data_IF_141967990044
#
_entry.id   IF_141967990044
#
_cell.length_a   1.000
_cell.length_b   1.000
_cell.length_c   1.000
_cell.angle_alpha   90.00
_cell.angle_beta   90.00
_cell.angle_gamma   90.00
#
_symmetry.space_group_name_H-M   'P 1'
#
loop_
_entity.id
_entity.type
_entity.pdbx_description
1 polymer ?
#
# COMPACT_ATOMS: atom_id res chain seq x y z
N UNK A 1 21.45 -9.97 3.95
CA UNK A 1 21.05 -8.45 4.47
C UNK A 1 20.30 -8.83 5.45
N UNK A 2 20.09 -8.67 6.50
CA UNK A 2 18.73 -8.22 7.20
C UNK A 2 17.61 -7.74 6.73
N UNK A 3 16.32 -8.42 6.75
CA UNK A 3 15.65 -7.24 6.02
C UNK A 3 15.09 -5.76 6.76
N UNK A 4 15.33 -4.61 6.33
CA UNK A 4 15.38 -3.18 6.95
C UNK A 4 13.61 -3.96 7.69
N UNK A 5 13.72 -2.80 8.50
CA UNK A 5 11.93 -2.75 9.22
C UNK A 5 11.47 -1.96 8.41
N UNK A 6 10.07 -2.65 8.09
CA UNK A 6 9.10 -2.15 7.51
C UNK A 6 9.17 -0.48 8.04
N UNK A 7 8.59 0.43 7.08
CA UNK A 7 8.30 1.95 7.95
C UNK A 7 7.26 2.69 6.66
N UNK A 8 6.70 3.53 7.01
CA UNK A 8 5.55 4.69 6.48
C UNK A 8 6.50 5.61 5.29
N UNK A 9 6.12 5.31 4.09
CA UNK A 9 7.24 6.18 2.86
C UNK A 9 8.13 4.85 2.27
N UNK A 10 7.88 3.66 2.76
CA UNK A 10 8.94 2.84 1.91
C UNK A 10 8.25 2.63 0.68
N UNK A 11 9.26 2.44 -0.26
CA UNK A 11 8.85 1.89 -1.25
C UNK A 11 9.14 0.81 -2.23
N UNK A 12 8.64 -0.12 -2.52
CA UNK A 12 8.46 -1.27 -2.91
C UNK A 12 8.26 -1.44 -3.87
N UNK A 13 8.91 -2.60 -4.66
CA UNK A 13 8.63 -3.12 -6.26
C UNK A 13 7.75 -4.74 -6.10
N UNK A 14 6.76 -4.60 -6.16
CA UNK A 14 5.59 -5.73 -6.73
C UNK A 14 6.28 -6.36 -8.12
N UNK A 15 6.83 -7.80 -8.24
CA UNK A 15 7.27 -8.33 -8.95
C UNK A 15 6.17 -8.77 -9.87
N UNK A 16 5.78 -8.42 -11.60
CA UNK A 16 4.93 -8.38 -12.47
C UNK A 16 5.38 -9.25 -13.37
N UNK A 17 4.80 -9.84 -14.42
CA UNK A 17 5.05 -10.47 -15.28
C UNK A 17 6.51 -9.97 -16.37
N UNK A 18 6.40 -9.05 -16.64
CA UNK A 18 7.21 -7.96 -17.13
C UNK A 18 7.51 -6.87 -16.24
N UNK A 19 8.51 -6.92 -15.82
CA UNK A 19 9.10 -5.89 -14.56
C UNK A 19 8.09 -5.44 -13.27
N UNK A 20 8.28 -4.53 -12.52
CA UNK A 20 7.87 -4.32 -11.44
C UNK A 20 6.66 -3.36 -11.30
N UNK A 21 5.98 -3.17 -10.44
CA UNK A 21 5.01 -2.35 -9.91
C UNK A 21 5.34 -1.44 -8.51
N UNK A 22 5.92 -0.47 -8.74
CA UNK A 22 5.81 -0.13 -7.69
C UNK A 22 4.77 0.46 -6.55
N UNK A 23 5.13 0.41 -5.39
CA UNK A 23 4.24 0.66 -4.27
C UNK A 23 4.68 1.64 -3.10
N UNK A 24 4.06 2.29 -2.65
CA UNK A 24 4.14 3.15 -1.11
C UNK A 24 3.92 2.59 -0.02
N UNK A 25 4.37 2.36 0.84
CA UNK A 25 4.17 1.95 2.03
C UNK A 25 3.22 3.27 2.83
N UNK A 26 1.84 3.38 2.92
CA UNK A 26 1.09 3.95 3.30
C UNK A 26 1.03 4.29 5.02
N UNK A 27 0.56 3.15 5.72
CA UNK A 27 0.58 2.98 6.58
C UNK A 27 0.66 2.02 7.34
N UNK A 28 2.01 1.57 8.68
CA UNK A 28 2.09 0.43 8.97
C UNK A 28 1.38 0.01 10.67
N UNK A 29 0.65 -0.80 10.65
CA UNK A 29 -0.17 -1.28 12.02
C UNK A 29 1.03 -1.76 12.73
N UNK A 30 0.57 -0.92 14.39
CA UNK A 30 1.26 -1.36 15.85
C UNK A 30 -0.08 -2.27 16.52
N UNK A 31 -1.24 -2.06 16.03
CA UNK A 31 -1.97 -2.96 16.53
C UNK A 31 -2.66 -4.11 16.09
N UNK A 32 -2.34 -4.21 14.71
CA UNK A 32 -2.63 -5.34 13.96
C UNK A 32 -1.37 -6.11 13.43
N UNK A 33 -1.15 -7.04 13.78
CA UNK A 33 0.34 -7.64 13.36
C UNK A 33 0.98 -8.03 11.89
N UNK A 34 1.80 -7.54 11.44
CA UNK A 34 2.23 -7.56 10.12
C UNK A 34 1.46 -7.03 9.15
N UNK A 35 0.37 -6.08 9.02
CA UNK A 35 -0.35 -5.69 8.51
C UNK A 35 0.19 -4.04 7.88
N UNK A 36 0.23 -3.99 7.28
CA UNK A 36 0.28 -2.53 6.03
C UNK A 36 -0.49 -2.21 5.14
N UNK A 37 -0.51 -1.08 5.07
CA UNK A 37 -1.41 -0.46 3.81
C UNK A 37 -0.58 0.03 2.76
N UNK A 38 -0.55 -0.93 1.56
CA UNK A 38 0.26 0.17 0.41
C UNK A 38 -0.64 0.74 -0.79
N UNK A 39 -0.18 2.11 -1.31
CA UNK A 39 -0.75 2.58 -2.69
C UNK A 39 0.50 2.13 -3.88
N UNK A 40 -0.55 1.68 -4.49
CA UNK A 40 0.09 1.05 -5.67
C UNK A 40 0.29 2.04 -6.88
N UNK A 41 1.15 2.59 -7.60
CA UNK A 41 1.66 3.38 -8.44
C UNK A 41 0.76 3.15 -9.62
N UNK A 42 0.27 3.57 -11.15
CA UNK A 42 -0.37 2.93 -12.33
C UNK A 42 1.23 3.31 -12.89
N UNK A 43 2.22 3.17 -12.55
CA UNK A 43 2.96 3.34 -13.40
C UNK A 43 3.76 1.76 -13.34
N UNK A 44 4.71 1.19 -14.53
CA UNK A 44 5.51 0.16 -14.30
C UNK A 44 6.91 0.17 -14.61
N UNK A 45 7.69 -0.39 -14.00
CA UNK A 45 9.41 -0.08 -14.30
C UNK A 45 9.90 -1.35 -15.28
N UNK A 46 10.45 -1.40 -15.89
CA UNK A 46 11.53 -2.60 -16.39
C UNK A 46 12.87 -3.11 -15.26
N UNK A 47 13.13 -1.87 -14.36
CA UNK A 47 14.22 -2.31 -13.62
C UNK A 47 14.04 -2.44 -12.06
N UNK A 48 14.79 -3.16 -11.57
CA UNK A 48 14.99 -2.92 -10.30
C UNK A 48 15.20 -2.26 -9.25
N UNK A 49 15.20 -0.86 -9.46
CA UNK A 49 15.55 0.40 -8.94
C UNK A 49 14.73 1.72 -8.71
N UNK A 50 15.07 2.35 -7.87
CA UNK A 50 13.77 3.44 -6.71
C UNK A 50 14.16 4.17 -8.49
N UNK A 51 13.01 4.50 -8.79
CA UNK A 51 12.39 5.61 -9.68
C UNK A 51 12.46 6.92 -9.13
N UNK A 52 13.21 8.16 -9.94
CA UNK A 52 13.77 8.82 -10.16
C UNK A 52 12.70 10.25 -9.69
N UNK A 53 11.24 9.61 -10.23
CA UNK A 53 10.26 10.39 -9.85
C UNK A 53 8.64 9.54 -9.71
N UNK A 54 8.27 9.52 -9.29
CA UNK A 54 6.47 8.79 -8.50
C UNK A 54 5.54 10.08 -8.66
N UNK A 55 4.29 9.85 -9.33
CA UNK A 55 3.30 10.82 -8.91
C UNK A 55 2.72 10.78 -7.61
N UNK A 56 1.99 11.59 -7.27
CA UNK A 56 1.52 11.90 -6.09
C UNK A 56 0.11 11.04 -5.51
N UNK A 57 -0.42 10.25 -7.13
CA UNK A 57 -1.29 9.48 -6.79
C UNK A 57 -1.19 8.12 -6.74
N UNK A 58 -2.19 7.33 -6.82
CA UNK A 58 -1.94 5.77 -6.61
C UNK A 58 -3.20 5.34 -7.42
N UNK A 59 -2.85 4.57 -8.50
CA UNK A 59 -4.19 3.66 -9.15
C UNK A 59 -5.12 2.44 -8.24
N UNK A 60 -4.27 2.55 -7.11
CA UNK A 60 -4.63 1.24 -6.24
C UNK A 60 -4.09 1.40 -4.51
N UNK A 61 -5.20 1.54 -3.93
CA UNK A 61 -4.68 1.09 -2.22
C UNK A 61 -5.24 -0.06 -1.35
N UNK A 62 -4.38 -0.81 -1.01
CA UNK A 62 -5.10 -2.33 -0.34
C UNK A 62 -4.21 -2.75 0.91
N UNK A 63 -4.80 -3.48 1.70
CA UNK A 63 -4.21 -3.49 2.65
C UNK A 63 -3.44 -5.20 2.90
N UNK A 64 -2.18 -5.19 3.44
CA UNK A 64 -1.63 -6.38 3.16
C UNK A 64 -0.61 -6.88 4.40
N UNK A 65 -0.19 -8.11 4.46
CA UNK A 65 1.07 -8.35 5.13
C UNK A 65 2.67 -7.97 5.05
N UNK A 66 3.48 -7.57 6.04
CA UNK A 66 4.57 -6.95 5.64
C UNK A 66 5.83 -8.52 5.40
N UNK A 67 4.58 -9.47 5.09
CA UNK A 67 5.62 -11.03 4.75
C UNK A 67 6.43 -10.58 3.44
N UNK A 68 5.48 -10.14 2.79
CA UNK A 68 6.18 -10.46 1.52
C UNK A 68 7.94 -9.17 1.37
N UNK A 69 7.65 -8.27 1.89
CA UNK A 69 8.85 -7.42 2.21
C UNK A 69 10.22 -8.23 2.79
N UNK A 70 10.03 -8.64 4.22
CA UNK A 70 10.62 -9.43 5.08
C UNK A 70 11.14 -10.58 4.04
N UNK A 71 10.78 -11.26 3.43
CA UNK A 71 10.63 -12.48 2.60
C UNK A 71 11.77 -12.24 1.83
N UNK A 72 11.74 -11.07 1.02
CA UNK A 72 12.41 -10.36 -0.25
C UNK A 72 11.63 -11.11 -1.50
N UNK A 73 10.83 -10.99 -1.17
CA UNK A 73 9.66 -11.35 -2.53
C UNK A 73 9.24 -10.03 -3.06
N UNK A 74 8.91 -9.33 -2.33
CA UNK A 74 8.98 -7.22 -2.72
C UNK A 74 10.23 -6.73 -2.54
N UNK A 75 10.88 -6.17 -3.44
CA UNK A 75 11.87 -5.53 -3.51
C UNK A 75 12.10 -4.35 -2.70
N UNK A 76 12.39 -3.80 -1.30
CA UNK A 76 12.21 -2.62 -0.82
C UNK A 76 13.57 -1.73 -1.48
N UNK A 77 13.32 -0.71 -2.35
CA UNK A 77 14.66 0.11 -2.97
C UNK A 77 14.62 1.29 -2.32
N UNK A 78 13.80 1.57 -1.68
CA UNK A 78 14.15 3.29 -0.97
C UNK A 78 12.94 3.65 -0.05
N UNK A 79 13.12 4.62 0.23
CA UNK A 79 11.91 5.66 1.16
C UNK A 79 11.50 6.97 0.95
N UNK A 80 10.03 7.17 0.79
CA UNK A 80 9.70 8.82 0.33
C UNK A 80 9.04 9.20 1.25
N UNK A 81 8.92 10.19 1.92
CA UNK A 81 8.03 11.26 2.75
C UNK A 81 6.75 10.83 2.38
N UNK A 82 5.72 10.64 3.14
CA UNK A 82 3.97 10.78 2.34
C UNK A 82 4.44 12.29 2.17
N UNK A 83 3.24 12.67 1.06
CA UNK A 83 2.80 13.94 0.64
C UNK A 83 1.60 14.46 1.47
N UNK A 84 1.03 15.63 1.98
CA UNK A 84 -0.50 15.99 2.25
C UNK A 84 -1.29 15.10 2.06
N UNK A 85 -1.60 15.04 0.53
CA UNK A 85 -2.61 14.31 -0.23
C UNK A 85 -2.38 12.91 0.24
N UNK A 86 -1.04 11.89 0.37
CA UNK A 86 -1.13 11.11 0.79
C UNK A 86 -1.15 10.69 2.07
N UNK A 87 -1.25 11.39 3.20
CA UNK A 87 -1.97 11.49 4.74
C UNK A 87 -3.45 11.35 4.80
N UNK A 88 -3.82 10.29 5.47
CA UNK A 88 -4.99 9.81 6.31
C UNK A 88 -5.47 8.57 5.27
N UNK A 89 -5.38 8.15 3.94
CA UNK A 89 -5.16 6.98 3.07
C UNK A 89 -5.55 5.89 3.70
N UNK A 90 -4.94 5.83 5.15
CA UNK A 90 -5.12 4.87 5.82
C UNK A 90 -6.82 4.96 6.97
N UNK A 91 -7.86 5.90 6.45
CA UNK A 91 -8.92 6.30 7.07
C UNK A 91 -9.45 4.90 6.48
N UNK A 92 -10.02 3.93 7.17
CA UNK A 92 -11.22 2.50 6.92
C UNK A 92 -12.51 2.32 7.77
N UNK A 93 -13.39 1.57 7.26
CA UNK A 93 -13.95 0.66 8.18
C UNK A 93 -13.43 -0.87 8.22
N UNK A 94 -13.85 -1.27 9.96
CA UNK A 94 -13.50 -2.54 10.23
C UNK A 94 -14.89 -2.79 11.06
N UNK A 95 -15.78 -3.87 10.16
CA UNK A 95 -17.16 -3.77 10.22
C UNK A 95 -17.90 -2.75 10.49
N UNK A 96 -18.46 -2.12 11.76
CA UNK A 96 -18.94 -0.60 11.83
C UNK A 96 -18.61 -0.30 12.42
N UNK A 97 -17.33 0.02 12.24
CA UNK A 97 -16.20 1.40 13.45
C UNK A 97 -15.75 1.95 12.06
N UNK A 98 -15.26 3.30 12.69
CA UNK A 98 -14.43 3.95 11.67
C UNK A 98 -12.86 4.08 12.19
N UNK A 99 -11.95 3.46 11.36
CA UNK A 99 -10.73 3.76 11.97
C UNK A 99 -9.65 4.67 11.34
N UNK A 100 -8.93 5.06 11.66
CA UNK A 100 -7.20 6.17 11.07
C UNK A 100 -6.42 5.43 11.70
N UNK A 101 -5.25 5.33 10.81
CA UNK A 101 -4.66 4.64 11.51
C UNK A 101 -4.28 3.05 12.45
N UNK A 102 -3.81 3.73 13.80
CA UNK A 102 -4.51 2.36 14.46
C UNK A 102 -5.02 2.65 15.80
N UNK A 103 -6.26 4.10 14.99
CA UNK A 103 -6.70 5.19 16.61
C UNK A 103 -8.19 4.23 16.07
N UNK A 104 -9.35 4.19 17.05
CA UNK A 104 -10.52 4.37 16.56
C UNK A 104 -10.80 5.28 17.09
N UNK A 105 -11.95 5.60 16.18
CA UNK A 105 -12.95 7.27 15.70
C UNK A 105 -13.86 6.84 16.01
N UNK A 106 -14.47 5.92 16.48
CA UNK A 106 -15.37 5.71 16.99
C UNK A 106 -16.88 5.15 15.82
N UNK A 107 -18.01 4.69 15.82
CA UNK A 107 -18.76 4.19 14.92
C UNK A 107 -18.73 4.76 13.61
N UNK A 108 -19.01 4.11 12.63
CA UNK A 108 -19.06 4.51 11.37
C UNK A 108 -20.35 4.80 10.74
N UNK A 109 -20.80 6.34 10.37
CA UNK A 109 -21.66 6.69 9.90
C UNK A 109 -22.16 6.22 8.82
N UNK A 110 -23.05 6.15 7.88
CA UNK A 110 -23.80 5.61 6.61
C UNK A 110 -23.32 5.98 5.45
N UNK A 111 -22.60 7.75 5.42
CA UNK A 111 -21.59 8.07 4.65
C UNK A 111 -20.59 7.40 4.67
N UNK A 112 -19.26 7.07 5.81
CA UNK A 112 -18.58 6.39 5.71
C UNK A 112 -18.42 5.10 5.34
N UNK A 113 -19.74 4.87 5.54
CA UNK A 113 -19.95 3.09 4.66
C UNK A 113 -19.71 2.92 3.18
N UNK A 114 -20.54 4.37 2.55
CA UNK A 114 -20.15 4.49 1.18
C UNK A 114 -18.81 4.88 0.95
N UNK A 115 -18.28 5.58 1.52
CA UNK A 115 -16.75 6.27 1.37
C UNK A 115 -15.61 5.63 1.43
N UNK A 116 -15.73 4.91 2.29
CA UNK A 116 -14.32 4.14 2.87
C UNK A 116 -14.24 3.09 2.68
N UNK A 117 -12.71 2.57 1.93
CA UNK A 117 -12.85 1.13 1.80
C UNK A 117 -13.30 0.50 3.59
N UNK A 118 -13.55 -1.16 2.98
CA UNK A 118 -13.22 -1.92 4.01
C UNK A 118 -12.24 -2.37 4.40
N UNK A 119 -12.08 -2.85 6.07
CA UNK A 119 -9.98 -3.36 5.64
C UNK A 119 -9.92 -4.78 5.70
N UNK A 120 -9.70 -5.15 4.34
CA UNK A 120 -9.72 -6.92 3.49
C UNK A 120 -8.32 -6.61 3.69
N UNK A 121 -7.59 -7.84 4.23
CA UNK A 121 -6.13 -7.80 4.06
C UNK A 121 -5.41 -8.95 3.58
N UNK A 122 -5.46 -8.69 2.14
CA UNK A 122 -4.87 -9.33 1.00
C UNK A 122 -3.74 -10.35 1.03
N UNK A 123 -3.60 -11.49 0.62
CA UNK A 123 -2.80 -12.39 0.42
C UNK A 123 -1.12 -11.73 -0.70
N UNK A 124 -0.71 -12.08 -0.27
CA UNK A 124 0.57 -11.48 -1.42
C UNK A 124 0.40 -11.43 -2.46
N UNK A 125 -0.38 -13.09 -3.24
CA UNK A 125 -0.58 -13.55 -4.88
C UNK A 125 -1.68 -12.80 -5.00
N UNK A 126 -2.52 -12.64 -4.33
CA UNK A 126 -3.89 -11.35 -4.65
C UNK A 126 -2.95 -10.01 -5.09
N UNK A 127 -1.90 -9.16 -4.25
CA UNK A 127 -2.01 -7.92 -4.46
C UNK A 127 -1.30 -8.08 -5.74
N UNK A 128 -0.24 -9.16 -6.04
CA UNK A 128 0.40 -9.20 -7.66
C UNK A 128 -0.44 -9.43 -8.58
N UNK A 129 -1.93 -10.50 -8.34
CA UNK A 129 -2.34 -10.32 -9.23
C UNK A 129 -3.11 -8.81 -9.90
N UNK A 130 -3.48 -8.30 -8.99
CA UNK A 130 -4.29 -6.82 -8.72
C UNK A 130 -2.78 -5.53 -9.52
N UNK A 131 -1.95 -5.82 -9.13
CA UNK A 131 -1.04 -5.09 -9.48
C UNK A 131 -0.54 -5.36 -11.07
N UNK A 132 -0.63 -6.20 -11.22
CA UNK A 132 -0.59 -6.67 -12.95
C UNK A 132 -1.54 -6.22 -13.87
N UNK A 133 -2.96 -6.11 -13.12
CA UNK A 133 -4.22 -6.06 -13.80
C UNK A 133 -4.72 -4.57 -13.81
N UNK A 134 -3.44 -3.74 -13.33
CA UNK A 134 -3.32 -2.44 -13.02
C UNK A 134 -3.57 -1.39 -14.04
N UNK A 135 -4.07 -1.34 -14.64
CA UNK A 135 -4.24 -0.08 -16.25
C UNK A 135 -3.42 1.28 -15.35
N UNK A 136 -2.32 1.74 -16.69
CA UNK A 136 -1.48 2.60 -16.78
C UNK A 136 -2.85 3.81 -16.84
N UNK A 137 -2.40 5.18 -15.55
CA UNK A 137 -3.25 5.92 -15.86
C UNK A 137 -3.30 6.58 -17.38
N UNK A 138 -4.69 7.06 -18.01
CA UNK A 138 -4.64 7.65 -19.31
C UNK A 138 -4.25 8.66 -18.97
N UNK A 139 -3.24 8.89 -19.74
CA UNK A 139 -2.29 10.43 -20.09
C UNK A 139 -3.26 11.56 -20.53
#
# INVERSE_FOLDING_TARGET
>A
MKPGKTAVGDIVLIPLAQGFRPAKVLYVSQRYKDTILLGLYATTLSAAQMPADLPDGFGLTLYTSKAPIRTQRWLQVGNQVLTATQRGLDRRIVATELWQGDEHLGPASAQDQLDLPQMLVMGAGLVEKKAQALLPAAG
#
